data_IF_695628646375
#
_entry.id   IF_695628646375
#
_cell.length_a   1.000
_cell.length_b   1.000
_cell.length_c   1.000
_cell.angle_alpha   90.00
_cell.angle_beta   90.00
_cell.angle_gamma   90.00
#
_symmetry.space_group_name_H-M   'P 1'
#
loop_
_entity.id
_entity.type
_entity.pdbx_description
1 polymer ?
#
# COMPACT_ATOMS: atom_id res chain seq x y z
N UNK A 1 -8.21 23.26 5.89
CA UNK A 1 -8.81 23.08 4.94
C UNK A 1 -8.64 21.87 4.44
N UNK A 2 -9.84 20.77 3.81
CA UNK A 2 -9.71 19.72 2.43
C UNK A 2 -8.85 20.34 1.32
N UNK A 3 -9.50 21.41 0.57
CA UNK A 3 -8.42 22.13 -0.62
C UNK A 3 -7.27 22.88 0.01
N UNK A 4 -7.35 23.26 0.76
CA UNK A 4 -6.05 23.94 1.16
C UNK A 4 -4.54 22.29 1.19
N UNK A 5 -4.92 21.06 2.13
CA UNK A 5 -4.23 20.14 2.14
C UNK A 5 -3.65 19.78 0.79
N UNK A 6 -5.14 19.49 -0.26
CA UNK A 6 -4.88 19.10 -1.41
C UNK A 6 -3.42 20.02 -2.38
N UNK A 7 -3.88 21.38 -1.88
CA UNK A 7 -3.17 22.07 -2.67
C UNK A 7 -1.73 21.90 -2.44
N UNK A 8 -1.49 21.49 -1.21
CA UNK A 8 0.29 21.26 -0.31
C UNK A 8 0.55 20.24 -1.07
N UNK A 9 0.14 19.56 -1.52
CA UNK A 9 0.64 18.03 -2.01
C UNK A 9 -0.04 18.04 -3.45
N UNK A 10 0.13 19.21 -4.21
CA UNK A 10 0.29 20.00 -5.74
C UNK A 10 -1.60 18.63 -6.35
N UNK A 11 -2.04 18.32 -5.27
CA UNK A 11 -3.55 17.87 -5.62
C UNK A 11 -5.00 18.88 -6.13
N UNK A 12 -6.14 18.33 -6.63
CA UNK A 12 -6.73 19.07 -7.05
C UNK A 12 -8.08 18.68 -6.74
N UNK A 13 -9.03 19.41 -5.80
CA UNK A 13 -10.09 18.48 -4.75
C UNK A 13 -11.47 19.08 -5.62
N UNK A 14 -11.79 17.63 -6.12
CA UNK A 14 -13.57 17.77 -6.76
C UNK A 14 -14.83 18.23 -6.36
N UNK A 15 -14.50 17.52 -5.12
CA UNK A 15 -15.50 17.29 -4.05
C UNK A 15 -14.76 17.16 -3.01
N UNK A 16 -15.76 18.33 -1.80
CA UNK A 16 -15.46 17.84 -0.56
C UNK A 16 -17.09 18.52 0.76
N UNK A 17 -17.19 17.37 1.17
CA UNK A 17 -18.85 18.06 1.79
C UNK A 17 -18.82 17.98 2.82
N UNK A 18 -17.56 17.60 3.63
CA UNK A 18 -17.55 17.53 5.55
C UNK A 18 -16.58 16.13 5.57
N UNK A 19 -17.26 15.48 5.56
CA UNK A 19 -16.33 14.20 5.48
C UNK A 19 -16.01 12.96 4.55
N UNK A 20 -16.81 13.44 3.30
CA UNK A 20 -16.73 12.73 2.06
C UNK A 20 -15.47 13.93 0.91
N UNK A 21 -14.32 13.19 0.71
CA UNK A 21 -13.69 14.03 -0.15
C UNK A 21 -13.65 13.03 -1.52
N UNK A 22 -13.26 13.78 -2.46
CA UNK A 22 -12.88 13.37 -3.84
C UNK A 22 -11.94 14.41 -4.24
N UNK A 23 -10.81 13.73 -5.09
CA UNK A 23 -9.75 14.40 -5.68
C UNK A 23 -8.98 13.62 -6.49
N UNK A 24 -7.78 14.47 -7.26
CA UNK A 24 -6.75 13.83 -8.25
C UNK A 24 -5.69 14.11 -7.33
N UNK A 25 -4.62 13.68 -6.82
CA UNK A 25 -3.20 13.79 -6.27
C UNK A 25 -1.85 13.37 -7.08
N UNK A 26 -1.34 13.81 -7.25
CA UNK A 26 0.37 13.12 -8.02
C UNK A 26 0.88 12.19 -7.26
N UNK A 27 1.19 11.21 -7.94
CA UNK A 27 1.32 9.34 -7.34
C UNK A 27 2.62 9.51 -6.51
N UNK A 28 3.80 10.30 -5.98
CA UNK A 28 4.13 10.67 -5.94
C UNK A 28 4.36 11.49 -3.92
N UNK A 29 2.77 12.07 -4.49
CA UNK A 29 2.53 12.63 -2.84
C UNK A 29 1.44 12.25 -2.71
N UNK A 30 0.58 11.39 -3.11
CA UNK A 30 -0.62 10.53 -2.69
C UNK A 30 -0.80 10.10 -1.35
N UNK A 31 -0.07 9.27 -1.15
CA UNK A 31 0.42 8.55 0.45
C UNK A 31 0.27 9.52 1.43
N UNK A 32 1.32 10.50 1.22
CA UNK A 32 1.59 11.41 2.42
C UNK A 32 0.43 12.53 2.13
N UNK A 33 -0.44 12.63 1.25
CA UNK A 33 -2.11 13.15 1.36
C UNK A 33 -2.99 13.09 1.83
N UNK A 34 -2.82 11.37 1.70
CA UNK A 34 -4.04 10.71 2.32
C UNK A 34 -3.96 10.46 3.81
N UNK A 35 -2.72 10.44 4.19
CA UNK A 35 -2.39 10.31 5.78
C UNK A 35 -2.40 11.76 6.06
N UNK A 36 -2.33 13.16 5.90
CA UNK A 36 -2.69 14.11 6.12
C UNK A 36 -3.92 14.80 5.99
N UNK A 37 -4.37 14.10 5.44
CA UNK A 37 -6.55 14.33 4.92
C UNK A 37 -6.91 13.54 6.50
N UNK A 38 -6.29 12.36 6.54
CA UNK A 38 -6.59 11.27 7.90
C UNK A 38 -6.23 12.22 9.19
N UNK A 39 -5.29 12.69 9.13
CA UNK A 39 -5.29 13.29 10.63
C UNK A 39 -5.55 14.08 10.40
N UNK A 40 -5.92 15.55 9.67
CA UNK A 40 -6.90 16.56 9.15
C UNK A 40 -8.23 16.78 10.02
N UNK A 41 -8.56 15.18 9.76
CA UNK A 41 -9.91 15.36 10.10
C UNK A 41 -10.17 14.79 11.66
N UNK A 42 -9.44 13.76 12.45
CA UNK A 42 -9.08 13.44 13.52
C UNK A 42 -9.11 14.47 14.65
N UNK A 43 -8.34 15.61 13.68
CA UNK A 43 -7.86 17.12 14.35
C UNK A 43 -8.97 17.75 14.86
N UNK A 44 -9.71 17.03 13.90
CA UNK A 44 -11.43 18.29 14.13
C UNK A 44 -11.98 17.94 14.52
N UNK A 45 -12.21 16.21 14.45
CA UNK A 45 -13.40 15.43 15.53
C UNK A 45 -13.04 15.37 16.91
N UNK A 46 -11.40 15.81 17.62
CA UNK A 46 -11.19 15.49 19.00
C UNK A 46 -11.75 16.13 19.69
N UNK A 47 -12.12 17.73 19.63
CA UNK A 47 -12.59 18.43 20.75
C UNK A 47 -14.05 17.88 20.84
N UNK A 48 -14.75 17.68 19.31
CA UNK A 48 -16.43 17.22 19.51
C UNK A 48 -16.16 15.66 20.44
N UNK A 49 -15.32 14.74 20.11
CA UNK A 49 -15.15 13.23 20.41
C UNK A 49 -14.79 13.65 22.30
N UNK A 50 -14.29 14.22 22.59
CA UNK A 50 -14.14 14.22 24.07
C UNK A 50 -15.80 15.06 24.65
N UNK A 51 -15.75 15.92 24.45
CA UNK A 51 -17.05 16.41 24.96
C UNK A 51 -18.23 15.54 25.07
N UNK A 52 -18.43 14.74 23.85
CA UNK A 52 -19.94 13.73 23.77
C UNK A 52 -18.78 12.29 24.62
N UNK A 53 -18.06 12.59 25.27
CA UNK A 53 -17.53 11.31 25.37
C UNK A 53 -17.45 9.71 24.63
N UNK A 54 -17.12 10.11 23.57
CA UNK A 54 -17.26 8.93 22.52
C UNK A 54 -16.40 8.08 22.76
N UNK A 55 -16.62 6.86 22.63
CA UNK A 55 -15.55 5.83 23.03
C UNK A 55 -14.53 5.63 22.06
N UNK A 56 -14.98 5.59 21.27
CA UNK A 56 -14.24 5.86 19.12
C UNK A 56 -14.63 7.16 18.94
N UNK A 57 -13.29 7.90 18.81
CA UNK A 57 -13.57 9.09 17.96
C UNK A 57 -13.38 8.77 16.82
N UNK A 58 -14.55 9.26 16.27
CA UNK A 58 -14.61 9.63 14.42
C UNK A 58 -13.33 9.39 13.82
N UNK A 59 -12.95 8.66 12.62
CA UNK A 59 -11.32 8.25 12.10
C UNK A 59 -12.11 8.68 10.47
N UNK A 60 -10.94 8.57 9.64
CA UNK A 60 -11.42 8.93 8.28
C UNK A 60 -10.98 7.12 7.51
N UNK A 61 -11.24 6.62 6.86
CA UNK A 61 -10.91 5.54 6.16
C UNK A 61 -10.25 6.18 4.26
N UNK A 62 -9.97 6.19 3.72
CA UNK A 62 -9.22 6.83 2.60
C UNK A 62 -8.74 5.51 1.64
N UNK A 63 -9.17 5.63 0.56
CA UNK A 63 -9.26 5.05 -0.38
C UNK A 63 -8.89 5.61 -1.71
N UNK A 64 -6.87 4.94 -1.45
CA UNK A 64 -6.05 5.37 -3.10
C UNK A 64 -6.39 4.74 -4.43
N UNK A 65 -7.08 5.14 -5.35
CA UNK A 65 -6.69 4.35 -6.89
C UNK A 65 -5.44 4.72 -7.59
N UNK A 66 -4.77 3.89 -8.37
CA UNK A 66 -3.22 4.17 -8.70
C UNK A 66 -3.58 3.51 -9.92
N UNK A 67 -4.29 4.13 -11.26
CA UNK A 67 -4.71 3.80 -12.53
C UNK A 67 -3.67 4.65 -13.67
N UNK A 68 -3.88 3.78 -15.04
CA UNK A 68 -3.44 4.83 -15.82
C UNK A 68 -3.81 5.93 -16.62
N UNK A 69 -2.89 6.90 -16.82
CA UNK A 69 -3.44 8.69 -17.12
C UNK A 69 -4.74 8.01 -18.09
N UNK A 70 -4.93 6.81 -19.24
CA UNK A 70 -5.93 6.59 -20.16
C UNK A 70 -6.99 5.81 -19.64
N UNK A 71 -7.04 5.10 -18.63
CA UNK A 71 -7.59 4.82 -18.07
C UNK A 71 -9.20 5.47 -17.67
N UNK A 72 -10.31 4.80 -19.03
CA UNK A 72 -11.56 5.95 -18.21
C UNK A 72 -12.35 6.48 -17.27
N UNK A 73 -12.39 7.50 -17.18
CA UNK A 73 -12.77 8.30 -15.71
C UNK A 73 -14.34 7.31 -14.92
N UNK A 74 -14.82 7.24 -15.59
CA UNK A 74 -16.07 6.38 -14.88
C UNK A 74 -15.10 4.65 -14.75
N UNK A 75 -14.28 3.95 -14.61
CA UNK A 75 -13.22 2.85 -14.63
C UNK A 75 -12.55 3.02 -13.19
N UNK A 76 -11.67 4.51 -13.52
CA UNK A 76 -10.67 4.87 -12.02
C UNK A 76 -11.79 5.69 -11.55
N UNK A 77 -13.28 6.28 -10.97
CA UNK A 77 -13.94 6.21 -10.27
C UNK A 77 -14.37 4.76 -9.26
N UNK A 78 -15.06 3.87 -10.33
CA UNK A 78 -14.87 2.55 -9.57
C UNK A 78 -13.81 1.65 -8.90
N UNK A 79 -12.62 1.70 -9.22
CA UNK A 79 -11.58 1.40 -8.84
C UNK A 79 -11.10 2.52 -7.42
N UNK A 80 -11.43 3.37 -7.54
CA UNK A 80 -11.24 4.98 -6.13
C UNK A 80 -12.55 4.38 -5.10
N UNK A 81 -13.58 3.80 -5.59
CA UNK A 81 -14.76 3.26 -4.53
C UNK A 81 -13.98 1.61 -4.14
N UNK A 82 -13.30 0.89 -5.03
CA UNK A 82 -12.97 -0.18 -4.66
C UNK A 82 -11.80 -0.50 -3.46
N UNK A 83 -10.98 1.01 -3.65
CA UNK A 83 -10.09 1.20 -2.77
C UNK A 83 -10.46 1.47 -1.33
N UNK A 84 -11.62 2.27 -1.25
CA UNK A 84 -12.52 2.67 -0.10
C UNK A 84 -13.13 1.72 0.56
N UNK A 85 -13.30 0.61 0.24
CA UNK A 85 -13.82 -0.18 0.28
C UNK A 85 -12.88 -1.19 1.06
N UNK A 86 -12.13 -1.56 0.48
CA UNK A 86 -10.77 -2.05 0.75
C UNK A 86 -9.95 -1.51 2.73
N UNK A 87 -10.08 0.11 2.45
CA UNK A 87 -9.39 1.04 3.73
C UNK A 87 -11.03 0.36 4.34
N UNK A 88 -12.48 0.28 4.31
CA UNK A 88 -13.38 -0.01 5.18
C UNK A 88 -12.92 -1.14 6.05
N UNK A 89 -12.70 -2.29 5.24
CA UNK A 89 -12.19 -3.40 5.48
C UNK A 89 -13.27 -4.21 6.34
N UNK A 90 -14.82 -4.06 5.25
CA UNK A 90 -16.08 -5.06 5.72
C UNK A 90 -16.19 -6.19 5.81
N UNK A 91 -15.00 -7.32 5.58
CA UNK A 91 -14.64 -8.14 5.76
C UNK A 91 -13.70 -8.54 7.40
N UNK A 92 -12.91 -7.49 7.79
CA UNK A 92 -12.32 -7.64 8.80
C UNK A 92 -12.89 -7.54 10.11
N UNK A 93 -12.77 -8.51 10.92
CA UNK A 93 -12.97 -8.17 12.39
C UNK A 93 -13.40 -7.14 12.68
N UNK A 94 -14.49 -6.66 14.01
CA UNK A 94 -16.05 -5.35 14.10
C UNK A 94 -14.61 -4.44 14.57
N UNK A 95 -13.74 -4.73 14.96
CA UNK A 95 -12.20 -3.89 15.88
C UNK A 95 -11.15 -3.71 14.79
N UNK A 96 -11.51 -4.12 13.88
CA UNK A 96 -9.99 -3.72 12.78
C UNK A 96 -10.64 -2.98 11.28
N UNK A 97 -12.45 -2.72 11.30
CA UNK A 97 -12.93 -2.06 10.38
C UNK A 97 -12.50 -0.89 10.42
N UNK A 98 -12.50 -0.11 9.53
CA UNK A 98 -12.56 1.17 9.00
C UNK A 98 -11.03 1.83 9.46
N UNK A 99 -10.92 2.92 9.70
CA UNK A 99 -9.40 3.77 9.82
C UNK A 99 -8.70 3.34 9.06
N UNK A 100 -8.47 3.38 8.48
CA UNK A 100 -7.65 2.87 7.19
C UNK A 100 -7.10 3.63 5.94
N UNK A 101 -6.18 3.27 5.71
CA UNK A 101 -5.92 3.13 4.02
C UNK A 101 -5.96 2.35 3.50
N UNK A 102 -6.82 2.44 2.35
CA UNK A 102 -6.59 1.44 1.14
C UNK A 102 -6.15 1.78 -0.31
N UNK A 103 -5.12 1.08 -1.00
CA UNK A 103 -4.68 1.45 -1.93
C UNK A 103 -4.73 0.41 -3.19
N UNK A 104 -5.70 0.46 -4.48
CA UNK A 104 -5.91 -0.19 -5.44
C UNK A 104 -5.22 0.08 -6.65
N UNK A 105 -3.94 -0.91 -6.98
CA UNK A 105 -3.14 -0.38 -7.85
C UNK A 105 -3.67 -1.21 -9.25
N UNK A 106 -3.82 -0.85 -10.32
CA UNK A 106 -4.67 -0.92 -11.65
C UNK A 106 -3.95 -0.35 -12.66
N UNK A 107 -3.04 -0.95 -13.44
CA UNK A 107 -1.95 -0.05 -14.50
C UNK A 107 -2.35 -1.65 -15.23
N UNK A 108 -1.96 -1.57 -16.56
CA UNK A 108 -2.40 -2.13 -17.78
C UNK A 108 -2.03 -3.19 -18.15
N UNK A 109 -1.16 -4.04 -17.41
CA UNK A 109 -0.31 -5.31 -17.66
C UNK A 109 -0.18 -5.95 -16.30
N UNK A 110 -0.98 -5.44 -15.49
CA UNK A 110 -0.88 -6.30 -14.08
C UNK A 110 -1.80 -6.37 -13.83
N UNK A 111 -2.27 -7.48 -12.53
CA UNK A 111 -3.24 -8.26 -12.07
C UNK A 111 -3.62 -6.69 -10.61
N UNK A 112 -4.93 -5.97 -10.91
CA UNK A 112 -5.34 -5.35 -9.81
C UNK A 112 -5.08 -5.71 -8.70
N UNK A 113 -4.25 -4.96 -8.04
CA UNK A 113 -4.31 -5.45 -6.62
C UNK A 113 -4.50 -4.74 -5.28
N UNK A 114 -4.52 -5.34 -4.24
CA UNK A 114 -5.22 -4.01 -2.53
C UNK A 114 -4.10 -4.29 -2.32
N UNK A 115 -3.91 -2.93 -1.37
CA UNK A 115 -3.52 -3.25 -0.44
C UNK A 115 -4.41 -2.35 1.00
N UNK A 116 -4.07 -2.78 2.18
CA UNK A 116 -4.86 -2.17 3.51
C UNK A 116 -3.63 -1.84 4.43
N UNK A 117 -3.49 -0.66 5.05
CA UNK A 117 -2.69 -0.04 6.28
C UNK A 117 -4.09 0.36 6.83
N UNK A 118 -4.23 0.36 8.47
CA UNK A 118 -4.70 0.96 9.08
C UNK A 118 -3.65 2.09 9.87
N UNK A 119 -4.40 3.57 10.14
CA UNK A 119 -3.88 4.48 10.47
C UNK A 119 -3.28 4.44 11.64
N UNK A 120 -3.71 3.42 12.65
CA UNK A 120 -3.40 2.73 14.17
C UNK A 120 -2.45 1.70 14.15
N UNK A 121 -2.02 1.39 13.06
CA UNK A 121 -0.98 0.00 12.25
C UNK A 121 0.64 1.06 12.83
N UNK A 122 1.20 1.32 13.49
CA UNK A 122 2.30 2.44 13.73
C UNK A 122 3.63 1.50 12.56
N UNK A 123 3.51 0.47 12.86
CA UNK A 123 4.38 -0.52 12.22
C UNK A 123 4.02 -0.79 10.72
N UNK A 124 3.05 -1.05 10.59
CA UNK A 124 2.45 -1.42 9.31
C UNK A 124 3.33 -0.28 8.20
N UNK A 125 2.92 1.32 8.60
CA UNK A 125 3.29 2.38 7.90
C UNK A 125 4.67 2.78 8.14
N UNK A 126 5.24 2.70 9.28
CA UNK A 126 6.80 2.01 9.05
C UNK A 126 7.55 2.02 8.60
N UNK A 127 7.32 0.11 8.14
CA UNK A 127 7.47 -0.81 7.01
C UNK A 127 7.17 0.20 5.48
N UNK A 128 5.89 0.56 5.49
CA UNK A 128 5.80 0.49 4.20
C UNK A 128 6.33 2.47 3.57
N UNK A 129 6.68 2.93 4.47
CA UNK A 129 7.55 3.99 3.83
C UNK A 129 9.00 3.68 3.58
N UNK A 130 9.11 2.54 4.68
CA UNK A 130 10.98 2.17 4.89
C UNK A 130 10.88 1.64 3.23
N UNK A 131 9.73 0.99 2.63
CA UNK A 131 9.90 0.25 1.14
C UNK A 131 9.80 1.38 0.22
N UNK A 132 8.97 2.63 0.28
CA UNK A 132 9.14 3.49 -0.48
C UNK A 132 10.59 4.51 -0.47
N UNK A 133 11.59 4.40 0.34
CA UNK A 133 12.84 5.32 0.99
C UNK A 133 13.67 4.06 0.15
N UNK A 134 13.59 2.97 0.49
CA UNK A 134 14.70 1.94 0.39
C UNK A 134 14.64 1.85 -1.58
N UNK A 135 13.10 1.56 -2.28
CA UNK A 135 13.40 1.65 -3.69
C UNK A 135 13.74 3.25 -4.25
N UNK A 136 13.45 4.24 -3.65
CA UNK A 136 13.76 5.47 -3.97
C UNK A 136 15.56 5.84 -3.91
N UNK A 137 16.13 5.26 -2.76
CA UNK A 137 17.11 5.13 -2.70
C UNK A 137 18.14 4.17 -3.30
N UNK A 138 17.74 3.06 -3.95
CA UNK A 138 18.06 1.71 -4.57
C UNK A 138 18.50 1.14 -3.76
N UNK A 139 17.77 0.84 -2.78
CA UNK A 139 18.87 0.03 -1.54
C UNK A 139 17.81 -1.16 -1.74
N UNK A 140 16.95 -1.31 -2.39
CA UNK A 140 16.06 -2.38 -3.01
C UNK A 140 15.70 -2.16 -3.79
N UNK A 141 16.16 -3.18 -4.79
CA UNK A 141 16.06 -3.81 -5.95
C UNK A 141 14.27 -3.92 -6.21
N UNK A 142 14.03 -3.21 -7.19
CA UNK A 142 12.53 -3.45 -8.17
C UNK A 142 12.32 -5.49 -8.27
N UNK A 143 12.99 -5.93 -8.71
CA UNK A 143 12.89 -6.96 -8.80
C UNK A 143 12.28 -8.26 -7.62
N UNK A 144 12.75 -7.90 -6.71
CA UNK A 144 12.12 -8.04 -5.16
C UNK A 144 11.20 -8.53 -4.81
N UNK A 145 9.83 -7.63 -5.65
CA UNK A 145 8.52 -6.93 -4.94
C UNK A 145 8.02 -8.12 -6.57
N UNK A 146 8.48 -8.10 -7.47
CA UNK A 146 7.84 -9.52 -8.61
C UNK A 146 8.63 -10.73 -8.19
N UNK A 147 9.60 -10.92 -7.78
CA UNK A 147 10.12 -12.61 -7.27
C UNK A 147 9.28 -13.15 -6.10
N UNK A 148 8.93 -11.86 -5.12
CA UNK A 148 7.96 -12.56 -4.10
C UNK A 148 6.88 -13.13 -4.94
N UNK A 149 6.05 -12.00 -5.79
CA UNK A 149 4.85 -12.69 -6.43
C UNK A 149 5.16 -13.75 -6.88
N UNK A 150 6.13 -14.20 -8.04
CA UNK A 150 6.66 -15.45 -8.43
C UNK A 150 6.65 -16.52 -7.79
N UNK A 151 7.06 -16.48 -6.28
CA UNK A 151 7.69 -17.27 -5.34
C UNK A 151 5.48 -17.89 -4.80
N UNK A 152 4.96 -16.92 -4.52
CA UNK A 152 3.72 -17.34 -4.23
C UNK A 152 2.87 -17.97 -5.25
N UNK A 153 3.03 -17.49 -6.97
CA UNK A 153 2.45 -18.12 -7.47
C UNK A 153 2.75 -19.46 -8.25
N UNK A 154 4.25 -19.46 -8.12
CA UNK A 154 4.65 -21.28 -8.22
C UNK A 154 4.76 -22.42 -6.88
N UNK A 155 4.25 -21.89 -5.54
CA UNK A 155 3.71 -22.32 -4.87
C UNK A 155 2.16 -22.55 -4.07
N UNK A 156 1.41 -21.58 -5.51
CA UNK A 156 -0.44 -21.86 -4.99
C UNK A 156 -0.59 -23.13 -5.20
N UNK A 157 -0.59 -24.15 -4.54
CA UNK A 157 -0.97 -25.40 -4.95
C UNK A 157 -2.40 -25.56 -5.25
N UNK A 158 -2.84 -24.83 -4.70
CA UNK A 158 -4.75 -24.83 -4.50
C UNK A 158 -5.28 -25.30 -3.41
N UNK A 159 -6.37 -25.85 -2.81
CA UNK A 159 -6.96 -26.01 -1.74
C UNK A 159 -6.33 -27.05 -0.64
N UNK A 160 -6.07 -28.11 -1.77
CA UNK A 160 -5.68 -29.61 -0.92
C UNK A 160 -3.94 -29.33 0.05
N UNK A 161 -3.31 -28.45 -0.46
CA UNK A 161 -2.04 -28.47 0.53
C UNK A 161 -2.21 -27.99 1.67
N UNK A 162 -1.69 -28.18 2.71
CA UNK A 162 -1.40 -28.23 4.13
C UNK A 162 -1.27 -26.81 4.44
N UNK A 163 -1.89 -25.78 5.16
CA UNK A 163 -1.58 -24.53 5.18
C UNK A 163 -0.07 -24.29 5.92
N UNK A 164 0.21 -25.01 6.71
CA UNK A 164 1.66 -24.90 7.42
C UNK A 164 2.94 -25.42 6.68
N UNK A 165 2.86 -26.70 6.09
CA UNK A 165 3.90 -26.67 4.99
C UNK A 165 3.91 -25.70 4.26
N UNK A 166 2.38 -24.95 3.17
CA UNK A 166 2.58 -24.13 2.22
C UNK A 166 3.48 -22.49 2.67
N UNK A 167 3.17 -22.82 4.16
CA UNK A 167 4.29 -21.88 4.54
C UNK A 167 5.44 -21.50 4.99
N UNK A 168 5.76 -23.12 5.25
CA UNK A 168 7.46 -23.06 5.16
C UNK A 168 7.89 -23.40 3.88
N UNK A 169 7.62 -24.21 2.92
CA UNK A 169 7.33 -23.32 1.37
C UNK A 169 8.16 -22.42 0.93
N UNK A 170 7.11 -21.01 1.14
CA UNK A 170 7.18 -19.89 1.48
C UNK A 170 8.15 -19.14 1.76
N UNK A 171 8.74 -19.23 3.14
CA UNK A 171 9.39 -18.67 3.74
C UNK A 171 10.76 -19.14 3.41
N UNK A 172 11.13 -20.64 2.82
CA UNK A 172 11.97 -21.38 2.57
C UNK A 172 12.73 -20.40 1.13
N UNK A 173 11.32 -20.59 0.18
CA UNK A 173 12.40 -20.00 -1.10
C UNK A 173 12.20 -18.46 -0.81
N UNK A 174 11.71 -17.59 -0.06
CA UNK A 174 11.80 -16.36 0.41
C UNK A 174 13.15 -15.74 0.57
N UNK A 175 12.67 -16.76 1.86
CA UNK A 175 14.72 -17.13 2.41
C UNK A 175 15.91 -16.92 1.42
N UNK A 176 15.54 -17.94 0.19
CA UNK A 176 16.53 -18.28 -0.73
C UNK A 176 17.11 -17.46 -1.66
N UNK A 177 15.26 -16.56 -1.96
CA UNK A 177 15.38 -15.46 -2.95
C UNK A 177 16.46 -14.03 -1.88
N UNK A 178 15.78 -13.97 -1.24
CA UNK A 178 17.09 -12.60 -0.46
C UNK A 178 18.91 -13.02 -0.12
N UNK A 179 18.65 -14.12 -0.37
CA UNK A 179 19.98 -14.36 0.29
C UNK A 179 21.00 -14.33 -1.33
N UNK A 180 20.10 -14.63 -2.32
CA UNK A 180 20.73 -14.32 -3.43
C UNK A 180 20.14 -12.70 -4.40
N UNK A 181 19.57 -12.06 -3.70
CA UNK A 181 18.88 -10.85 -4.10
C UNK A 181 20.45 -9.74 -4.03
N UNK A 182 20.21 -9.01 -5.33
CA UNK A 182 21.61 -7.91 -5.44
C UNK A 182 21.02 -6.46 -5.67
N UNK A 183 21.40 -5.25 -5.38
CA UNK A 183 20.70 -4.18 -6.18
C UNK A 183 21.39 -4.21 -7.12
N UNK A 184 20.72 -3.05 -8.25
CA UNK A 184 20.89 -3.02 -9.74
C UNK A 184 22.94 -2.43 -9.59
N UNK A 185 23.07 -2.16 -8.68
CA UNK A 185 24.74 -1.83 -8.93
C UNK A 185 26.12 -3.22 -8.30
N UNK A 186 25.10 -4.61 -8.17
CA UNK A 186 25.54 -5.54 -7.93
C UNK A 186 26.17 -5.56 -6.54
N UNK A 187 25.83 -4.80 -5.65
CA UNK A 187 25.58 -4.90 -3.68
C UNK A 187 24.53 -5.90 -3.35
N UNK A 188 25.33 -6.65 -2.51
CA UNK A 188 24.62 -7.35 -1.84
C UNK A 188 23.73 -7.00 -1.01
N UNK A 189 22.20 -7.38 -0.93
CA UNK A 189 21.26 -6.96 0.41
C UNK A 189 21.29 -7.01 1.12
N UNK A 190 21.21 -5.63 2.24
CA UNK A 190 21.89 -6.02 3.64
C UNK A 190 21.09 -6.93 4.32
N UNK A 191 21.60 -6.56 5.84
CA UNK A 191 21.23 -7.47 6.32
C UNK A 191 19.79 -7.16 7.24
N UNK A 192 19.79 -6.24 7.53
CA UNK A 192 18.77 -5.11 8.23
C UNK A 192 17.94 -5.02 7.36
N UNK A 193 17.94 -4.93 5.62
CA UNK A 193 16.57 -5.16 4.50
C UNK A 193 16.28 -6.34 4.58
N UNK A 194 16.94 -7.34 4.58
CA UNK A 194 16.25 -8.86 4.58
C UNK A 194 15.21 -9.30 5.63
N UNK A 195 15.91 -8.93 6.95
CA UNK A 195 15.28 -8.99 8.25
C UNK A 195 13.84 -8.37 8.40
N UNK A 196 13.93 -6.86 7.78
CA UNK A 196 13.16 -5.94 7.65
C UNK A 196 11.61 -6.80 6.64
N UNK A 197 12.04 -7.53 5.29
CA UNK A 197 11.20 -7.95 4.73
C UNK A 197 10.84 -9.22 5.67
N UNK A 198 11.28 -10.30 6.26
CA UNK A 198 11.11 -11.01 6.75
C UNK A 198 10.37 -10.84 7.64
N UNK A 199 10.20 -10.14 8.61
CA UNK A 199 9.44 -9.38 10.09
C UNK A 199 8.19 -9.19 9.10
N UNK A 200 8.04 -8.41 8.38
CA UNK A 200 6.96 -7.66 7.47
C UNK A 200 6.48 -9.13 6.90
N UNK A 201 6.61 -10.19 6.02
CA UNK A 201 6.10 -11.31 5.47
C UNK A 201 5.32 -11.66 7.09
N UNK A 202 6.14 -12.23 7.69
CA UNK A 202 5.76 -13.04 8.94
C UNK A 202 4.34 -12.14 9.70
N UNK A 203 4.35 -11.16 10.27
CA UNK A 203 3.10 -9.59 10.62
C UNK A 203 1.77 -10.56 9.30
N UNK A 204 2.32 -9.97 8.13
CA UNK A 204 0.96 -10.43 7.06
C UNK A 204 0.08 -11.71 6.62
N UNK A 205 1.44 -12.54 7.45
CA UNK A 205 1.38 -14.11 7.16
C UNK A 205 0.87 -14.22 5.75
N UNK A 206 1.04 -13.83 4.76
CA UNK A 206 0.59 -14.01 3.25
C UNK A 206 2.15 -13.21 2.38
N UNK A 207 2.48 -14.16 1.56
CA UNK A 207 3.40 -13.58 0.92
C UNK A 207 2.89 -12.70 -0.38
N UNK A 208 2.10 -12.52 -0.66
CA UNK A 208 0.84 -12.52 -1.83
C UNK A 208 0.72 -11.14 -1.53
N UNK A 209 0.25 -10.68 0.06
CA UNK A 209 0.31 -8.87 0.63
C UNK A 209 1.27 -8.44 0.34
N UNK A 210 2.84 -9.37 0.95
CA UNK A 210 3.82 -8.72 0.37
C UNK A 210 4.52 -8.37 -0.55
N UNK A 211 3.82 -9.02 -1.48
CA UNK A 211 4.09 -8.98 -2.91
C UNK A 211 3.82 -7.36 -3.70
N UNK A 212 2.60 -7.50 -2.69
CA UNK A 212 1.14 -6.33 -3.26
C UNK A 212 1.83 -5.22 -2.62
N UNK A 213 2.35 -5.21 -1.35
CA UNK A 213 2.88 -4.39 -0.45
C UNK A 213 4.01 -3.59 -1.43
N UNK A 214 4.95 -4.42 -1.64
CA UNK A 214 6.37 -4.14 -2.51
C UNK A 214 6.42 -3.06 -3.69
N UNK A 215 5.10 -3.90 -4.85
CA UNK A 215 4.98 -3.55 -6.11
C UNK A 215 4.05 -1.97 -5.66
N UNK A 216 3.43 -1.53 -4.58
CA UNK A 216 2.54 -0.66 -4.34
C UNK A 216 3.87 0.23 -4.43
N UNK A 217 4.26 0.21 -3.30
CA UNK A 217 5.57 1.21 -2.55
C UNK A 217 6.53 1.58 -3.93
N UNK A 218 6.74 0.44 -4.40
CA UNK A 218 7.82 1.19 -5.81
C UNK A 218 7.08 1.89 -6.84
N UNK A 219 5.56 1.26 -6.99
CA UNK A 219 4.88 2.61 -7.89
C UNK A 219 5.01 3.77 -7.39
N UNK A 220 4.94 4.02 -6.13
CA UNK A 220 4.75 4.88 -5.11
C UNK A 220 6.02 6.32 -5.73
N UNK A 221 6.98 5.22 -6.05
CA UNK A 221 8.67 6.31 -5.83
C UNK A 221 8.38 6.95 -7.30
N UNK A 222 7.58 6.37 -8.32
CA UNK A 222 7.72 7.13 -9.56
C UNK A 222 7.59 8.34 -9.64
N UNK A 223 8.40 9.49 -10.25
CA UNK A 223 8.05 10.64 -10.41
C UNK A 223 8.17 10.88 -12.04
N UNK A 224 8.83 9.71 -12.61
CA UNK A 224 8.60 10.03 -14.10
C UNK A 224 8.47 8.82 -14.52
N UNK A 225 7.98 8.47 -15.71
CA UNK A 225 7.46 7.29 -16.43
C UNK A 225 8.43 6.10 -16.71
N UNK A 226 10.10 7.05 -16.85
CA UNK A 226 11.12 6.17 -16.74
C UNK A 226 11.86 5.36 -15.84
N UNK A 227 11.22 6.24 -14.00
CA UNK A 227 11.48 5.72 -12.97
C UNK A 227 10.41 4.42 -12.90
N UNK A 228 9.24 3.55 -13.37
CA UNK A 228 8.23 2.71 -13.74
C UNK A 228 9.32 1.90 -14.00
N UNK A 229 10.67 1.98 -14.44
CA UNK A 229 11.03 1.18 -16.05
C UNK A 229 10.23 0.65 -16.86
N UNK A 230 10.98 0.56 -18.30
CA UNK A 230 10.54 0.06 -19.21
C UNK A 230 10.11 -1.27 -18.85
N UNK A 231 9.07 -2.04 -18.67
CA UNK A 231 8.76 -3.33 -18.03
C UNK A 231 9.24 -3.90 -20.02
N UNK A 232 10.22 -4.66 -19.49
CA UNK A 232 10.86 -5.42 -21.02
C UNK A 232 9.35 -6.61 -21.52
N UNK A 233 8.67 -5.87 -22.33
CA UNK A 233 8.48 -6.87 -23.32
C UNK A 233 8.95 -8.39 -23.95
#
# INVERSE_FOLDING_TARGET
SVPGIMREYRGHTIYAGGDDVLGFVPLDSAYDCAQALAQHFADALQKPATQLQAERPPTLSVGLAIAHINTPLGHIRSLAARAERVAKGDQSAPDKQRNALGITLAVRSGSTSDIRLRWDDSAAHLAFQGWINAFCDKQLPSRIAYDARAIYQRTDFGITADPTLLRDIRNAELTRMLAQAYTRDGIKLEQKQTDALRTRHDALADLNALANELITARWLTAKTQRDIGKEEQ
#
